data_IF_390353270838
#
_entry.id   IF_390353270838
#
_cell.length_a   1.000
_cell.length_b   1.000
_cell.length_c   1.000
_cell.angle_alpha   90.00
_cell.angle_beta   90.00
_cell.angle_gamma   90.00
#
_symmetry.space_group_name_H-M   'P 1'
#
loop_
_entity.id
_entity.type
_entity.pdbx_description
1 polymer ?
#
# COMPACT_ATOMS: atom_id res chain seq x y z
N UNK A 1 62.31 -8.29 -24.18
CA UNK A 1 61.73 -7.65 -23.72
C UNK A 1 59.98 -7.69 -24.67
N UNK A 2 59.99 -9.36 -24.60
CA UNK A 2 58.80 -9.58 -25.60
C UNK A 2 57.25 -8.91 -24.99
N UNK A 3 57.10 -8.04 -25.05
CA UNK A 3 55.54 -7.61 -25.04
C UNK A 3 54.75 -8.58 -25.48
N UNK A 4 53.96 -8.48 -24.36
CA UNK A 4 52.38 -9.42 -25.31
C UNK A 4 51.75 -8.86 -25.99
N UNK A 5 51.42 -9.20 -27.03
CA UNK A 5 49.85 -8.90 -27.81
C UNK A 5 48.99 -9.55 -27.34
N UNK A 6 47.94 -9.17 -26.33
CA UNK A 6 46.92 -9.61 -25.75
C UNK A 6 45.94 -9.35 -27.30
N UNK A 7 45.43 -10.51 -27.92
CA UNK A 7 44.93 -10.47 -29.03
C UNK A 7 43.58 -9.80 -28.48
N UNK A 8 43.63 -8.61 -29.11
CA UNK A 8 42.11 -7.97 -29.31
C UNK A 8 40.62 -8.72 -29.29
N UNK A 9 40.55 -9.94 -29.71
CA UNK A 9 39.46 -10.61 -29.25
C UNK A 9 39.26 -10.90 -27.86
N UNK A 10 40.34 -11.62 -26.85
CA UNK A 10 40.49 -12.11 -25.80
C UNK A 10 40.37 -10.57 -24.54
N UNK A 11 40.55 -8.93 -25.12
CA UNK A 11 39.79 -8.38 -24.24
C UNK A 11 38.43 -7.92 -24.55
N UNK A 12 37.97 -7.93 -25.76
CA UNK A 12 36.30 -8.43 -26.77
C UNK A 12 36.15 -9.23 -25.42
N UNK A 13 36.46 -10.32 -25.27
CA UNK A 13 35.74 -11.61 -24.53
C UNK A 13 35.47 -11.21 -22.86
N UNK A 14 36.67 -10.36 -22.19
CA UNK A 14 36.71 -10.59 -20.94
C UNK A 14 35.84 -9.37 -20.78
N UNK A 15 36.21 -8.29 -21.98
CA UNK A 15 34.56 -7.67 -21.71
C UNK A 15 33.33 -8.03 -21.53
N UNK A 16 32.71 -8.53 -22.76
CA UNK A 16 31.83 -9.10 -22.76
C UNK A 16 31.50 -10.20 -21.52
N UNK A 17 32.18 -10.78 -21.13
CA UNK A 17 31.88 -11.62 -19.99
C UNK A 17 31.40 -10.68 -18.89
N UNK A 18 32.29 -9.37 -18.29
CA UNK A 18 31.89 -8.67 -17.34
C UNK A 18 30.85 -7.68 -17.50
N UNK A 19 30.41 -7.33 -18.53
CA UNK A 19 29.19 -6.87 -18.90
C UNK A 19 27.42 -7.46 -18.47
N UNK A 20 28.05 -8.79 -19.44
CA UNK A 20 27.00 -10.31 -19.10
C UNK A 20 26.95 -10.22 -17.43
N UNK A 21 27.73 -10.20 -16.62
CA UNK A 21 27.42 -10.65 -15.21
C UNK A 21 26.62 -9.11 -14.71
N UNK A 22 26.92 -8.12 -15.21
CA UNK A 22 26.11 -6.72 -14.54
C UNK A 22 25.37 -6.56 -14.51
N UNK A 23 24.31 -7.46 -15.90
CA UNK A 23 23.12 -7.24 -16.38
C UNK A 23 21.90 -8.08 -15.64
N UNK A 24 22.58 -9.41 -14.52
CA UNK A 24 22.24 -9.92 -14.20
C UNK A 24 21.07 -9.41 -12.46
N UNK A 25 20.84 -8.15 -12.90
CA UNK A 25 20.11 -7.86 -11.76
C UNK A 25 18.70 -7.85 -11.68
N UNK A 26 17.71 -8.24 -10.71
CA UNK A 26 16.30 -7.75 -11.01
C UNK A 26 16.09 -7.17 -11.74
N UNK A 27 15.79 -7.11 -13.27
CA UNK A 27 15.21 -5.79 -13.45
C UNK A 27 13.45 -5.93 -12.50
N UNK A 28 12.84 -5.30 -11.55
CA UNK A 28 11.95 -4.80 -10.94
C UNK A 28 11.12 -4.70 -12.28
N UNK A 29 10.16 -5.87 -12.66
CA UNK A 29 9.09 -5.65 -13.69
C UNK A 29 8.21 -5.03 -13.57
N UNK A 30 7.91 -3.85 -14.57
CA UNK A 30 7.40 -2.60 -14.85
C UNK A 30 5.60 -2.98 -14.90
N UNK A 31 5.16 -3.88 -13.55
CA UNK A 31 3.52 -3.87 -13.51
C UNK A 31 3.07 -2.82 -14.22
N UNK A 32 1.59 -2.79 -15.16
CA UNK A 32 1.27 -1.75 -14.91
C UNK A 32 0.21 -1.07 -13.47
N UNK A 33 0.30 0.02 -13.76
CA UNK A 33 -0.02 0.67 -12.51
C UNK A 33 -1.53 0.93 -12.00
N UNK A 34 -2.04 -0.01 -11.53
CA UNK A 34 -3.73 -0.95 -11.73
C UNK A 34 -4.27 0.53 -10.54
N UNK A 35 -5.35 1.29 -10.65
CA UNK A 35 -6.12 2.31 -10.66
C UNK A 35 -6.89 1.88 -9.76
N UNK A 36 -7.33 2.04 -8.20
CA UNK A 36 -8.11 1.37 -7.35
C UNK A 36 -8.48 1.98 -7.02
N UNK A 37 -10.34 1.91 -7.15
CA UNK A 37 -11.62 2.55 -6.30
C UNK A 37 -12.14 2.38 -4.95
N UNK A 38 -12.00 2.32 -4.13
CA UNK A 38 -12.53 1.98 -3.11
C UNK A 38 -13.76 2.74 -2.21
N UNK A 39 -14.99 2.46 -2.65
CA UNK A 39 -16.20 2.92 -1.85
C UNK A 39 -16.81 1.96 -0.36
N UNK A 40 -16.08 2.73 0.58
CA UNK A 40 -16.33 2.48 1.86
C UNK A 40 -17.12 3.50 2.84
N UNK A 41 -18.43 2.47 3.73
CA UNK A 41 -18.98 2.69 4.61
C UNK A 41 -18.19 3.18 6.12
N UNK A 42 -18.48 4.37 6.32
CA UNK A 42 -17.52 4.59 7.92
C UNK A 42 -17.53 3.46 9.09
N UNK A 43 -16.81 3.63 9.29
CA UNK A 43 -16.73 2.33 10.71
C UNK A 43 -18.29 2.69 11.85
N UNK A 44 -18.14 1.50 12.57
CA UNK A 44 -19.42 1.39 13.56
C UNK A 44 -19.56 2.62 14.05
N UNK A 45 -20.99 3.64 14.18
CA UNK A 45 -20.95 4.24 15.11
C UNK A 45 -22.19 4.13 15.80
N UNK A 46 -22.59 4.92 17.41
CA UNK A 46 -23.63 5.47 17.81
C UNK A 46 -25.38 5.26 16.80
N UNK A 47 -26.35 4.99 17.43
CA UNK A 47 -27.26 5.60 16.64
C UNK A 47 -27.48 7.02 16.58
N UNK A 48 -28.30 7.69 15.18
CA UNK A 48 -28.22 9.09 15.02
C UNK A 48 -28.79 9.52 16.15
N UNK A 49 -30.04 8.97 16.85
CA UNK A 49 -30.45 9.34 17.96
C UNK A 49 -31.36 8.15 18.09
N UNK A 50 -32.99 8.50 18.97
CA UNK A 50 -33.42 7.35 19.58
C UNK A 50 -35.20 7.44 19.22
N UNK A 51 -35.81 7.06 19.42
CA UNK A 51 -37.52 6.92 19.56
C UNK A 51 -37.71 7.27 21.19
N UNK A 52 -39.02 7.75 21.34
CA UNK A 52 -39.34 8.04 22.36
C UNK A 52 -39.69 6.86 23.29
N UNK A 53 -39.92 6.05 23.00
CA UNK A 53 -40.10 4.91 24.07
C UNK A 53 -38.92 4.09 24.00
N UNK A 54 -37.85 4.22 23.82
CA UNK A 54 -36.36 3.69 24.03
C UNK A 54 -36.64 3.39 25.67
N UNK A 55 -36.38 1.89 25.58
CA UNK A 55 -36.49 1.42 26.88
C UNK A 55 -35.07 1.93 27.37
N UNK A 56 -33.99 2.07 26.64
CA UNK A 56 -32.24 2.30 26.58
C UNK A 56 -32.00 3.95 26.06
N UNK A 57 -33.08 4.56 26.19
CA UNK A 57 -32.90 6.39 25.96
C UNK A 57 -31.69 6.89 26.89
N UNK A 58 -31.67 6.50 28.39
CA UNK A 58 -30.72 6.96 29.09
C UNK A 58 -29.37 6.07 29.00
N UNK A 59 -29.03 5.27 28.31
CA UNK A 59 -27.97 4.57 28.03
C UNK A 59 -26.97 6.25 27.22
N UNK A 60 -25.59 6.37 28.01
CA UNK A 60 -24.78 6.76 27.76
C UNK A 60 -23.54 6.04 26.06
N UNK A 61 -23.97 6.92 25.40
CA UNK A 61 -22.88 6.56 23.96
C UNK A 61 -21.31 7.59 24.36
N UNK A 62 -20.68 6.21 24.89
CA UNK A 62 -19.18 7.30 25.20
C UNK A 62 -18.92 8.82 24.48
N UNK A 63 -19.21 8.73 23.50
CA UNK A 63 -19.04 10.20 22.55
C UNK A 63 -20.10 10.65 22.30
N UNK A 64 -21.26 10.09 22.52
CA UNK A 64 -22.73 10.51 22.10
C UNK A 64 -23.22 10.38 20.61
N UNK A 65 -24.47 10.18 20.50
CA UNK A 65 -24.97 9.71 18.95
C UNK A 65 -24.31 10.15 17.73
N UNK A 66 -24.40 9.39 16.86
CA UNK A 66 -23.98 9.63 15.65
C UNK A 66 -22.43 10.02 15.42
N UNK A 67 -21.73 9.17 16.74
CA UNK A 67 -20.25 9.18 17.10
C UNK A 67 -19.53 8.09 16.51
N UNK A 68 -18.41 7.75 16.13
CA UNK A 68 -17.58 6.96 15.65
C UNK A 68 -17.72 5.99 16.90
N UNK A 69 -17.38 5.08 17.20
CA UNK A 69 -17.25 4.12 18.53
C UNK A 69 -15.66 3.75 18.25
N UNK A 70 -15.18 3.38 19.53
CA UNK A 70 -13.99 3.17 19.59
C UNK A 70 -13.40 1.89 18.51
N UNK A 71 -14.73 0.99 18.62
CA UNK A 71 -14.50 -0.25 17.87
C UNK A 71 -14.80 0.21 16.07
N UNK A 72 -15.44 0.82 16.01
CA UNK A 72 -15.87 1.59 14.92
C UNK A 72 -14.42 2.03 14.03
N UNK A 73 -13.57 2.67 15.02
CA UNK A 73 -12.30 3.50 14.41
C UNK A 73 -11.29 2.13 14.76
N UNK A 74 -11.36 1.66 15.44
CA UNK A 74 -10.13 0.14 15.10
C UNK A 74 -10.54 -0.44 13.81
N UNK A 75 -11.99 -0.93 13.51
CA UNK A 75 -12.44 -1.52 12.27
C UNK A 75 -11.44 -0.93 11.25
N UNK A 76 -11.86 0.37 10.83
CA UNK A 76 -11.42 1.38 9.83
C UNK A 76 -10.30 1.52 10.09
N UNK A 77 -9.02 1.28 10.89
CA UNK A 77 -7.67 1.43 11.33
C UNK A 77 -7.47 -0.57 10.80
N UNK A 78 -7.64 -1.53 10.98
CA UNK A 78 -7.70 -2.55 10.35
C UNK A 78 -7.92 -2.43 8.76
N UNK A 79 -9.06 -2.10 8.67
CA UNK A 79 -9.28 -2.41 7.20
C UNK A 79 -8.19 -1.61 6.29
N UNK A 80 -7.42 -0.29 6.69
CA UNK A 80 -6.39 0.57 5.95
C UNK A 80 -5.21 -0.03 6.44
N UNK A 81 -5.06 -1.46 7.21
CA UNK A 81 -4.26 -1.81 6.97
C UNK A 81 -3.90 -3.27 5.95
N UNK A 82 -5.14 -3.98 6.24
CA UNK A 82 -5.66 -4.99 5.06
C UNK A 82 -5.24 -4.20 4.04
N UNK A 83 -5.97 -2.92 3.34
CA UNK A 83 -5.46 -2.76 1.90
C UNK A 83 -4.22 -2.01 1.73
N UNK A 84 -3.36 -1.13 2.58
CA UNK A 84 -1.99 -1.67 2.17
C UNK A 84 -1.34 -2.93 2.01
N UNK A 85 -1.58 -4.08 2.74
CA UNK A 85 -0.88 -5.30 2.07
C UNK A 85 -1.71 -5.49 0.93
N UNK A 86 -2.82 -5.67 0.86
CA UNK A 86 -3.06 -6.23 -0.05
C UNK A 86 -3.00 -5.33 -1.38
N UNK A 87 -2.30 -4.41 -1.69
CA UNK A 87 -2.09 -3.38 -2.78
C UNK A 87 -0.59 -3.26 -2.73
N UNK A 88 0.29 -3.73 -2.07
CA UNK A 88 1.68 -3.78 -1.52
C UNK A 88 2.70 -3.45 -2.59
N UNK A 89 2.43 -3.94 -4.24
CA UNK A 89 3.03 -4.23 -5.60
C UNK A 89 2.38 -3.36 -5.79
N UNK A 90 1.55 -1.86 -5.53
CA UNK A 90 0.84 -1.10 -6.58
C UNK A 90 0.91 0.34 -5.80
N UNK A 91 1.14 0.28 -4.44
CA UNK A 91 1.25 1.12 -3.77
C UNK A 91 3.06 1.40 -3.03
N UNK A 92 3.58 2.32 -3.09
CA UNK A 92 4.39 2.71 -2.30
C UNK A 92 4.04 3.74 -1.12
N UNK A 93 4.94 4.77 -0.72
CA UNK A 93 4.72 5.38 0.27
C UNK A 93 4.68 6.79 0.10
N UNK A 94 4.61 7.14 -1.28
CA UNK A 94 4.58 8.48 -1.82
C UNK A 94 3.21 9.08 -1.74
N UNK A 95 2.87 10.14 -0.61
CA UNK A 95 1.09 10.42 -0.58
C UNK A 95 0.61 10.78 -1.41
N UNK A 96 0.93 11.21 -2.63
CA UNK A 96 0.33 11.48 -3.92
C UNK A 96 -0.56 10.48 -4.63
N UNK A 97 -0.31 9.04 -4.46
CA UNK A 97 -0.47 8.05 -4.62
C UNK A 97 -2.16 8.08 -4.46
N UNK A 98 -2.11 8.36 -2.75
CA UNK A 98 -3.32 7.71 -2.13
C UNK A 98 -4.60 9.55 -2.06
N UNK A 99 -5.81 9.10 -2.45
CA UNK A 99 -6.48 10.20 -2.32
C UNK A 99 -7.41 9.74 -1.43
N UNK A 100 -8.74 10.68 -0.47
CA UNK A 100 -9.75 9.76 0.24
C UNK A 100 -10.69 11.52 0.45
N UNK A 101 -12.31 11.19 0.10
CA UNK A 101 -13.26 12.02 0.16
C UNK A 101 -14.34 11.22 1.20
N UNK A 102 -14.99 12.05 1.98
CA UNK A 102 -15.63 11.62 2.97
C UNK A 102 -17.16 12.27 3.07
#
# INVERSE_FOLDING_TARGET
MQLLHICPAFLCILVCITTSVISAAPQKADLPREFIAAVLRHGARAPLGTFPRDPNKNYKWQYGFGQLTKQGRLAMYQLGKYLRKRYDASLSFDPREVWARS
#
